data_IF_394504031473
#
_entry.id   IF_394504031473
#
_cell.length_a   1.000
_cell.length_b   1.000
_cell.length_c   1.000
_cell.angle_alpha   90.00
_cell.angle_beta   90.00
_cell.angle_gamma   90.00
#
_symmetry.space_group_name_H-M   'P 1'
#
loop_
_entity.id
_entity.type
_entity.pdbx_description
1 polymer ?
#
# COMPACT_ATOMS: atom_id res chain seq x y z
N UNK A 1 -11.31 22.32 -5.96
CA UNK A 1 -10.82 21.19 -5.38
C UNK A 1 -12.38 20.86 -4.45
N UNK A 2 -12.50 18.96 -4.26
CA UNK A 2 -13.53 18.41 -4.10
C UNK A 2 -13.29 18.68 -2.31
N UNK A 3 -12.60 19.13 -1.59
CA UNK A 3 -12.32 19.18 -0.08
C UNK A 3 -10.96 20.21 -0.08
N UNK A 4 -10.95 20.79 1.14
CA UNK A 4 -9.78 21.71 1.20
C UNK A 4 -9.33 21.15 2.18
N UNK A 5 -7.80 21.41 2.08
CA UNK A 5 -6.64 20.25 2.87
C UNK A 5 -5.28 20.80 2.71
N UNK A 6 -4.94 21.24 4.07
CA UNK A 6 -3.10 21.66 3.39
C UNK A 6 -1.97 20.67 3.09
N UNK A 7 -2.87 19.30 3.37
CA UNK A 7 -2.24 18.29 2.87
C UNK A 7 -1.81 18.28 0.85
N UNK A 8 -0.59 18.79 0.71
CA UNK A 8 -0.36 19.12 -0.08
C UNK A 8 -0.22 17.32 -1.11
N UNK A 9 -0.08 16.73 -1.02
CA UNK A 9 -0.04 15.26 -1.64
C UNK A 9 -1.32 14.84 -1.99
N UNK A 10 -2.70 15.13 -1.18
CA UNK A 10 -3.78 14.98 -1.51
C UNK A 10 -4.48 16.02 -2.42
N UNK A 11 -3.72 17.41 -2.08
CA UNK A 11 -4.03 18.51 -3.29
C UNK A 11 -3.56 17.79 -4.69
N UNK A 12 -2.19 17.27 -4.84
CA UNK A 12 -1.95 17.11 -5.67
C UNK A 12 -2.76 16.03 -6.89
N UNK A 13 -3.71 14.76 -6.03
CA UNK A 13 -3.69 13.72 -6.04
C UNK A 13 -5.54 14.54 -6.83
N UNK A 14 -6.31 15.49 -5.89
CA UNK A 14 -7.38 16.07 -6.57
C UNK A 14 -6.92 17.14 -8.01
N UNK A 15 -5.91 17.53 -8.05
CA UNK A 15 -5.34 18.74 -9.39
C UNK A 15 -5.32 17.46 -10.10
N UNK A 16 -4.86 16.54 -10.27
CA UNK A 16 -4.45 15.15 -11.53
C UNK A 16 -6.55 14.56 -11.42
N UNK A 17 -7.16 14.48 -10.83
CA UNK A 17 -8.47 14.23 -11.15
C UNK A 17 -9.31 15.38 -11.88
N UNK A 18 -8.85 16.40 -11.48
CA UNK A 18 -9.74 17.95 -12.25
C UNK A 18 -9.04 17.65 -13.30
N UNK A 19 -7.84 17.67 -13.77
CA UNK A 19 -7.21 18.05 -15.01
C UNK A 19 -7.71 17.20 -16.04
N UNK A 20 -7.86 15.58 -15.74
CA UNK A 20 -8.42 14.21 -16.41
C UNK A 20 -10.00 14.73 -17.19
N UNK A 21 -9.77 14.93 -18.99
CA UNK A 21 -10.79 14.64 -19.57
C UNK A 21 -11.46 13.37 -19.73
N UNK A 22 -12.54 12.79 -19.84
CA UNK A 22 -13.12 11.47 -19.65
C UNK A 22 -12.75 10.87 -20.37
N UNK A 23 -11.81 9.38 -20.44
CA UNK A 23 -11.43 8.70 -21.01
C UNK A 23 -9.98 8.83 -20.69
N UNK A 24 -9.55 9.84 -20.10
CA UNK A 24 -8.05 9.99 -19.43
C UNK A 24 -7.42 9.34 -18.32
N UNK A 25 -6.20 8.81 -18.56
CA UNK A 25 -5.76 8.11 -17.68
C UNK A 25 -4.65 8.52 -17.14
N UNK A 26 -4.20 8.55 -15.34
CA UNK A 26 -3.99 8.97 -15.11
C UNK A 26 -2.74 7.80 -13.94
N UNK A 27 -1.61 7.87 -13.80
CA UNK A 27 -0.56 7.06 -13.04
C UNK A 27 0.31 7.88 -12.33
N UNK A 28 0.26 7.98 -10.95
CA UNK A 28 0.61 8.95 -9.50
C UNK A 28 1.44 8.48 -8.22
N UNK A 29 2.43 8.71 -8.05
CA UNK A 29 3.28 8.05 -7.47
C UNK A 29 2.45 8.77 -5.40
N UNK A 30 2.25 8.51 -4.63
CA UNK A 30 1.53 8.94 -3.33
C UNK A 30 2.50 7.86 -2.33
N UNK A 31 2.53 9.00 -1.36
CA UNK A 31 3.00 8.08 -0.06
C UNK A 31 1.87 7.41 0.08
N UNK A 32 2.05 6.63 1.36
CA UNK A 32 0.80 5.78 2.43
C UNK A 32 -0.39 6.32 2.66
N UNK A 33 0.33 7.89 3.33
CA UNK A 33 -0.76 8.48 4.60
C UNK A 33 -1.53 8.70 3.34
N UNK A 34 -1.99 8.96 1.99
CA UNK A 34 -2.90 9.08 0.85
C UNK A 34 -3.94 7.97 1.20
N UNK A 35 -3.88 6.71 1.43
CA UNK A 35 -4.68 5.43 1.38
C UNK A 35 -5.23 5.65 2.32
N UNK A 36 -4.77 6.14 3.86
CA UNK A 36 -5.88 6.04 5.02
C UNK A 36 -6.21 7.16 5.60
N UNK A 37 -5.36 8.39 5.34
CA UNK A 37 -5.73 9.63 6.15
C UNK A 37 -7.51 10.40 6.10
N UNK A 38 -7.98 10.40 7.48
CA UNK A 38 -9.09 10.36 7.50
C UNK A 38 -9.46 11.90 7.11
N UNK A 39 -10.84 12.10 7.53
CA UNK A 39 -11.37 13.16 6.80
C UNK A 39 -10.89 13.70 5.24
N UNK A 40 -10.00 14.65 5.15
CA UNK A 40 -10.22 15.13 3.45
C UNK A 40 -9.74 14.18 2.65
N UNK A 41 -8.63 13.01 3.36
CA UNK A 41 -8.36 11.58 2.23
C UNK A 41 -9.16 10.84 2.16
N UNK A 42 -10.12 10.63 3.18
CA UNK A 42 -11.50 9.70 2.96
C UNK A 42 -12.44 10.26 1.99
N UNK A 43 -12.52 11.64 2.16
CA UNK A 43 -13.64 12.54 0.86
C UNK A 43 -12.77 11.97 -0.13
N UNK A 44 -11.23 12.58 -0.70
CA UNK A 44 -10.89 12.36 -1.68
C UNK A 44 -11.32 11.24 -2.45
N UNK A 45 -10.38 9.85 -1.44
CA UNK A 45 -10.95 8.40 -1.96
C UNK A 45 -11.78 8.17 -2.58
N UNK A 46 -13.38 8.48 -1.85
CA UNK A 46 -14.39 8.11 -1.84
C UNK A 46 -14.85 8.59 -3.24
N UNK A 47 -14.30 10.04 -3.58
CA UNK A 47 -14.24 10.67 -5.06
C UNK A 47 -13.50 9.85 -6.03
N UNK A 48 -12.62 9.11 -5.58
CA UNK A 48 -11.79 8.55 -6.42
C UNK A 48 -12.29 7.40 -6.61
N UNK A 49 -13.17 6.66 -5.93
CA UNK A 49 -13.72 5.34 -6.40
C UNK A 49 -14.94 5.88 -7.12
N UNK A 50 -15.80 6.36 -6.56
CA UNK A 50 -17.46 6.87 -7.08
C UNK A 50 -16.82 7.72 -9.08
N UNK A 51 -15.50 8.60 -9.23
CA UNK A 51 -15.84 9.49 -10.60
C UNK A 51 -15.29 8.75 -11.37
N UNK A 52 -14.00 8.02 -10.88
CA UNK A 52 -12.75 7.24 -11.98
C UNK A 52 -12.64 5.91 -11.63
N UNK A 53 -12.07 5.25 -12.64
CA UNK A 53 -11.79 3.91 -12.46
C UNK A 53 -10.51 3.62 -11.89
N UNK A 54 -10.05 3.25 -10.27
CA UNK A 54 -9.03 3.34 -9.73
C UNK A 54 -8.75 1.59 -9.75
N UNK A 55 -8.07 1.43 -11.14
CA UNK A 55 -8.33 -0.19 -11.04
C UNK A 55 -6.94 -0.88 -10.59
N UNK A 56 -5.87 -0.10 -10.16
CA UNK A 56 -4.93 -0.64 -9.76
C UNK A 56 -3.81 0.12 -9.02
N UNK A 57 -3.07 -0.57 -7.77
CA UNK A 57 -2.20 0.10 -7.04
C UNK A 57 -1.02 -1.12 -6.44
N UNK A 58 -0.08 -0.44 -7.07
CA UNK A 58 1.42 -0.75 -7.10
C UNK A 58 1.81 -0.05 -5.36
N UNK A 59 2.46 -1.45 -4.56
CA UNK A 59 3.08 -1.21 -3.28
C UNK A 59 4.81 -0.67 -3.51
N UNK A 60 5.34 0.00 -3.61
CA UNK A 60 6.47 0.30 -4.23
C UNK A 60 7.56 -0.28 -2.77
N UNK A 61 9.01 -0.38 -3.07
CA UNK A 61 9.69 -1.01 -1.66
C UNK A 61 10.14 0.41 -1.18
N UNK A 62 10.64 0.02 0.41
CA UNK A 62 11.61 1.13 0.94
C UNK A 62 12.46 1.27 0.16
N UNK A 63 13.61 2.27 0.17
CA UNK A 63 14.98 2.87 0.19
C UNK A 63 15.14 3.24 -1.18
N UNK A 64 14.07 3.61 -2.43
CA UNK A 64 14.31 3.75 -4.03
C UNK A 64 14.47 5.74 -3.65
N UNK A 65 13.91 6.29 -2.48
CA UNK A 65 13.74 7.67 -2.47
C UNK A 65 15.35 8.12 -1.24
N UNK A 66 15.42 9.14 -1.63
CA UNK A 66 16.69 9.68 -0.51
C UNK A 66 15.97 10.25 0.41
N UNK A 67 15.41 9.94 1.11
CA UNK A 67 14.19 9.84 2.53
C UNK A 67 13.76 8.35 2.29
N UNK A 68 14.61 7.67 3.19
CA UNK A 68 14.84 6.44 3.47
C UNK A 68 13.67 5.69 3.57
N UNK A 69 13.21 6.10 4.65
CA UNK A 69 11.97 5.39 4.95
C UNK A 69 10.93 5.79 4.44
N UNK A 70 10.75 6.33 3.73
CA UNK A 70 9.53 6.87 2.68
C UNK A 70 8.68 5.43 1.83
N UNK A 71 7.41 4.72 2.23
CA UNK A 71 6.57 4.18 1.59
C UNK A 71 5.46 4.90 0.91
N UNK A 72 5.98 4.53 -0.38
CA UNK A 72 4.88 4.88 -1.50
C UNK A 72 4.26 4.07 -2.30
N UNK A 73 3.27 4.27 -3.07
CA UNK A 73 1.92 3.44 -3.77
C UNK A 73 2.03 4.45 -5.34
N UNK A 74 2.30 3.78 -6.46
CA UNK A 74 2.19 4.22 -7.71
C UNK A 74 0.37 3.69 -7.97
N UNK A 75 -0.59 4.81 -8.15
CA UNK A 75 -2.12 4.66 -7.95
C UNK A 75 -2.86 4.47 -9.69
N UNK A 76 -3.51 3.60 -10.24
CA UNK A 76 -3.39 3.70 -11.40
C UNK A 76 -4.80 3.64 -11.77
N UNK A 77 -5.58 5.17 -11.97
CA UNK A 77 -7.10 5.18 -13.02
C UNK A 77 -7.37 5.69 -13.82
N UNK A 78 -8.51 6.01 -14.19
CA UNK A 78 -9.12 6.60 -15.49
C UNK A 78 -10.47 7.28 -15.45
N UNK A 79 -10.58 8.42 -15.90
CA UNK A 79 -11.77 8.96 -15.58
C UNK A 79 -12.91 8.59 -16.49
N UNK A 80 -14.35 8.62 -15.93
CA UNK A 80 -15.55 8.23 -16.85
C UNK A 80 -16.16 6.61 -16.66
N UNK A 81 -15.20 5.78 -15.46
CA UNK A 81 -16.55 5.28 -15.34
C UNK A 81 -15.84 4.64 -13.62
N UNK A 82 -16.91 4.59 -12.34
CA UNK A 82 -16.48 4.16 -11.06
C UNK A 82 -16.09 3.27 -11.10
N UNK A 83 -15.09 2.78 -9.95
CA UNK A 83 -14.47 1.64 -9.91
C UNK A 83 -15.55 0.67 -9.17
N UNK A 84 -14.90 -0.92 -9.73
CA UNK A 84 -15.59 -1.69 -9.85
C UNK A 84 -14.86 -2.93 -8.25
N UNK A 85 -13.58 -2.99 -8.63
CA UNK A 85 -12.56 -3.63 -8.32
C UNK A 85 -11.11 -2.72 -8.36
N UNK A 86 -10.23 -3.29 -7.45
CA UNK A 86 -8.95 -2.47 -7.39
C UNK A 86 -7.89 -3.78 -7.55
N UNK A 87 -6.92 -3.63 -8.00
CA UNK A 87 -5.77 -4.76 -8.57
C UNK A 87 -4.38 -4.37 -7.00
N UNK A 88 -4.38 -4.97 -6.20
CA UNK A 88 -3.05 -4.78 -5.68
C UNK A 88 -1.57 -5.66 -6.03
N UNK A 89 -0.86 -5.02 -5.97
CA UNK A 89 0.86 -5.46 -6.05
C UNK A 89 1.66 -5.23 -5.27
N UNK A 90 1.93 -5.87 -4.51
CA UNK A 90 2.56 -5.72 -3.04
C UNK A 90 4.33 -6.51 -3.64
N UNK A 91 4.66 -4.74 -4.49
CA UNK A 91 6.41 -5.19 -4.39
C UNK A 91 7.00 -4.49 -3.22
N UNK A 92 6.31 -4.64 -2.35
CA UNK A 92 6.83 -4.27 -0.84
C UNK A 92 7.60 -4.73 0.23
N UNK A 93 6.75 -5.89 0.63
CA UNK A 93 6.94 -7.05 1.51
C UNK A 93 8.44 -8.01 1.65
N UNK A 94 9.24 -7.40 2.08
CA UNK A 94 10.46 -8.31 1.97
C UNK A 94 11.51 -8.06 0.79
N UNK A 95 11.20 -7.03 0.43
CA UNK A 95 11.98 -6.21 -0.60
C UNK A 95 12.65 -5.11 -0.16
N UNK A 96 13.83 -4.80 -0.86
CA UNK A 96 14.35 -3.68 0.09
C UNK A 96 15.35 -3.50 -1.31
N UNK A 97 15.42 -2.03 -1.43
CA UNK A 97 16.12 -1.13 -2.78
C UNK A 97 17.28 -0.31 -2.11
N UNK A 98 18.05 0.08 -2.57
CA UNK A 98 18.84 1.18 -1.96
C UNK A 98 19.42 1.98 -2.94
N UNK A 99 19.94 3.39 -3.30
CA UNK A 99 20.27 4.59 -4.22
C UNK A 99 20.96 3.95 -5.01
N UNK A 100 22.29 3.50 -4.32
CA UNK A 100 23.60 3.29 -4.77
C UNK A 100 24.15 1.26 -5.41
N UNK A 101 23.53 0.99 -4.57
CA UNK A 101 23.94 -0.71 -4.24
C UNK A 101 22.95 -1.58 -5.26
N UNK A 102 21.67 -1.20 -4.55
CA UNK A 102 20.71 -2.15 -4.93
C UNK A 102 19.51 -1.40 -5.43
N UNK A 103 19.30 -0.57 -6.27
CA UNK A 103 19.10 0.39 -7.22
C UNK A 103 17.61 -0.40 -7.77
N UNK A 104 16.25 -0.17 -7.85
CA UNK A 104 14.66 -0.29 -8.81
C UNK A 104 15.58 0.14 -10.52
N UNK A 105 15.47 -1.16 -10.95
CA UNK A 105 15.52 -0.92 -12.25
C UNK A 105 14.14 -1.49 -12.91
N UNK A 106 14.30 -1.83 -14.11
CA UNK A 106 12.86 -1.85 -15.28
C UNK A 106 12.68 -3.03 -15.07
N UNK A 107 13.55 -4.54 -15.05
CA UNK A 107 13.43 -5.84 -14.69
C UNK A 107 12.65 -6.46 -13.57
N UNK A 108 12.88 -5.25 -11.96
CA UNK A 108 12.21 -5.54 -11.16
C UNK A 108 10.83 -5.71 -11.08
N UNK A 109 10.26 -4.66 -12.33
CA UNK A 109 8.93 -5.11 -12.44
C UNK A 109 8.17 -5.76 -13.75
N UNK A 110 8.62 -6.73 -13.95
CA UNK A 110 8.50 -7.82 -15.18
C UNK A 110 7.00 -8.07 -14.39
N UNK A 111 7.55 -8.71 -13.37
CA UNK A 111 6.24 -10.07 -12.92
C UNK A 111 4.95 -8.87 -12.89
N UNK A 112 5.56 -7.79 -12.02
CA UNK A 112 4.14 -6.70 -11.66
C UNK A 112 3.45 -6.38 -13.24
N UNK A 113 3.87 -6.05 -14.44
CA UNK A 113 4.01 -5.88 -16.18
C UNK A 113 3.50 -7.11 -16.26
N UNK A 114 3.42 -8.24 -16.18
CA UNK A 114 2.77 -9.53 -16.58
C UNK A 114 1.36 -9.80 -16.05
N UNK A 115 1.57 -9.56 -14.43
CA UNK A 115 0.07 -9.60 -13.71
C UNK A 115 -0.81 -8.63 -13.93
N UNK A 116 -0.25 -7.20 -14.07
CA UNK A 116 -0.96 -5.77 -14.97
C UNK A 116 -1.70 -6.40 -16.22
N UNK A 117 -0.92 -7.06 -17.03
CA UNK A 117 -1.52 -7.52 -18.87
C UNK A 117 -2.69 -8.22 -18.47
N UNK A 118 -2.24 -9.71 -18.05
CA UNK A 118 -3.28 -10.55 -17.56
C UNK A 118 -4.11 -10.62 -16.51
N UNK A 119 -4.09 -9.90 -15.50
CA UNK A 119 -5.18 -9.85 -14.50
C UNK A 119 -5.84 -10.80 -14.21
N UNK A 120 -4.61 -11.88 -13.77
CA UNK A 120 -5.22 -13.45 -13.21
C UNK A 120 -4.15 -13.01 -11.67
N UNK A 121 -4.82 -13.43 -10.82
CA UNK A 121 -4.50 -13.23 -9.22
C UNK A 121 -3.88 -14.16 -8.93
N UNK A 122 -2.56 -13.94 -8.23
CA UNK A 122 -1.70 -14.57 -8.05
C UNK A 122 -1.69 -14.87 -6.52
N UNK A 123 -2.11 -14.26 -5.66
CA UNK A 123 -2.43 -15.16 -3.78
C UNK A 123 -3.39 -16.04 -4.53
N UNK A 124 -3.38 -16.84 -3.19
CA UNK A 124 -4.12 -18.09 -2.78
C UNK A 124 -3.40 -18.21 -1.67
N UNK A 125 -4.69 -18.45 -0.46
CA UNK A 125 -4.00 -18.21 0.98
C UNK A 125 -3.91 -19.68 1.60
N UNK A 126 -3.83 -21.06 1.03
CA UNK A 126 -3.46 -22.24 0.81
C UNK A 126 -2.62 -22.47 -0.08
N UNK A 127 -2.64 -22.04 -1.85
CA UNK A 127 -1.59 -22.94 -2.77
C UNK A 127 -0.44 -21.65 -2.62
N UNK A 128 -0.45 -20.55 -2.60
CA UNK A 128 0.11 -19.47 -2.78
C UNK A 128 0.01 -18.12 -1.77
N UNK A 129 0.21 -18.18 -0.72
CA UNK A 129 -0.38 -17.02 0.70
C UNK A 129 1.25 -16.11 -0.02
N UNK A 130 2.44 -16.41 -0.87
CA UNK A 130 3.12 -15.27 -1.38
C UNK A 130 2.87 -14.70 -2.35
N UNK A 131 1.88 -14.95 -2.79
CA UNK A 131 1.49 -14.43 -4.18
C UNK A 131 1.40 -12.52 -4.34
N UNK A 132 1.56 -12.08 -4.95
CA UNK A 132 1.95 -10.67 -4.92
C UNK A 132 0.93 -9.82 -5.66
N UNK A 133 -0.17 -10.36 -5.85
CA UNK A 133 -1.37 -9.41 -7.11
C UNK A 133 -2.46 -10.83 -6.14
N UNK A 134 -3.21 -8.93 -5.89
CA UNK A 134 -4.75 -9.72 -5.69
C UNK A 134 -5.66 -8.28 -5.98
N UNK A 135 -7.00 -9.15 -5.90
CA UNK A 135 -7.96 -8.06 -6.40
C UNK A 135 -8.68 -7.89 -4.99
N UNK A 136 -9.30 -7.03 -4.94
CA UNK A 136 -10.65 -6.90 -3.85
C UNK A 136 -12.16 -6.00 -4.70
N UNK A 137 -13.04 -6.26 -4.45
CA UNK A 137 -14.05 -5.79 -4.66
C UNK A 137 -14.25 -4.23 -3.86
N UNK A 138 -14.78 -3.01 -4.66
CA UNK A 138 -15.13 -1.94 -4.07
C UNK A 138 -15.66 -1.76 -3.41
N UNK A 139 -16.79 -2.74 -2.66
CA UNK A 139 -17.41 -3.06 -1.70
C UNK A 139 -16.78 -3.32 -0.46
N UNK A 140 -15.69 -4.30 -0.84
CA UNK A 140 -14.98 -4.60 0.37
C UNK A 140 -14.05 -3.37 0.57
N UNK A 141 -13.73 -2.71 -0.11
CA UNK A 141 -12.57 -1.19 0.54
C UNK A 141 -13.58 -0.44 0.98
N UNK A 142 -15.08 -0.17 0.79
CA UNK A 142 -15.95 0.72 1.04
C UNK A 142 -16.06 0.43 2.40
N UNK A 143 -16.32 -0.83 2.68
CA UNK A 143 -16.65 -1.75 4.31
C UNK A 143 -15.58 -1.32 5.16
N UNK A 144 -14.17 -0.93 4.88
CA UNK A 144 -13.67 -0.54 5.72
C UNK A 144 -13.33 0.75 6.04
N UNK A 145 -12.78 0.87 7.63
CA UNK A 145 -12.61 2.32 8.40
C UNK A 145 -11.71 2.99 7.24
N UNK A 146 -12.57 3.96 7.56
CA UNK A 146 -11.95 5.44 6.81
C UNK A 146 -11.59 5.27 4.94
N UNK A 147 -12.48 4.05 4.54
CA UNK A 147 -12.45 3.66 3.29
C UNK A 147 -10.72 3.38 2.70
N UNK A 148 -10.27 2.92 3.77
CA UNK A 148 -8.58 2.51 3.96
C UNK A 148 -8.65 2.36 2.49
N UNK A 149 -7.39 1.99 1.67
CA UNK A 149 -6.87 1.56 0.72
C UNK A 149 -5.24 1.15 1.31
N UNK A 150 -4.70 1.16 2.26
CA UNK A 150 -3.86 0.48 2.63
C UNK A 150 -4.07 -0.96 2.92
N UNK A 151 -3.21 -2.19 2.13
CA UNK A 151 -4.14 -3.23 2.43
C UNK A 151 -2.50 -3.83 2.34
N UNK A 152 -2.81 -5.42 3.31
CA UNK A 152 -1.50 -5.93 3.59
C UNK A 152 -2.17 -7.50 3.79
N UNK A 153 -1.75 -8.71 3.21
CA UNK A 153 -1.81 -9.45 3.25
C UNK A 153 -0.87 -10.84 3.13
N UNK A 154 0.42 -10.07 2.53
CA UNK A 154 1.84 -11.09 2.47
C UNK A 154 2.49 -10.91 4.20
N UNK A 155 2.68 -12.28 4.86
CA UNK A 155 3.18 -12.14 5.96
C UNK A 155 4.82 -11.56 5.28
N UNK A 156 5.03 -10.74 6.45
CA UNK A 156 6.51 -10.75 6.64
C UNK A 156 7.17 -12.47 6.74
N UNK A 157 8.44 -12.41 6.24
CA UNK A 157 9.41 -14.11 6.28
C UNK A 157 9.50 -13.49 7.70
N UNK A 158 9.48 -13.34 8.58
CA UNK A 158 10.09 -13.36 10.01
C UNK A 158 9.42 -15.10 10.40
N UNK A 159 10.41 -15.70 10.55
CA UNK A 159 10.07 -17.24 11.95
C UNK A 159 9.10 -16.77 12.14
N UNK A 160 7.83 -17.79 12.12
CA UNK A 160 6.41 -17.53 12.75
C UNK A 160 6.99 -18.01 14.35
N UNK A 161 7.13 -17.30 15.09
CA UNK A 161 7.25 -17.55 16.47
C UNK A 161 6.58 -18.33 17.04
N UNK A 162 7.07 -19.34 17.04
CA UNK A 162 5.77 -20.65 17.61
C UNK A 162 5.85 -20.63 19.01
N UNK A 163 6.71 -19.82 19.81
CA UNK A 163 6.19 -19.82 20.73
C UNK A 163 4.87 -19.55 22.06
N UNK A 164 4.57 -20.18 22.48
CA UNK A 164 3.20 -19.90 23.24
C UNK A 164 3.37 -18.45 23.96
N UNK A 165 1.83 -17.91 23.74
CA UNK A 165 1.56 -16.72 24.49
C UNK A 165 2.25 -16.86 25.89
N UNK A 166 2.38 -17.63 26.49
CA UNK A 166 3.20 -17.88 28.13
C UNK A 166 4.43 -17.73 28.01
N UNK A 167 5.25 -18.54 26.81
CA UNK A 167 6.74 -17.99 26.52
C UNK A 167 6.90 -16.47 26.41
N UNK A 168 6.21 -16.18 25.33
CA UNK A 168 6.10 -14.77 24.90
C UNK A 168 5.65 -13.60 26.01
N UNK A 169 5.31 -14.10 27.02
CA UNK A 169 4.56 -13.30 28.31
C UNK A 169 6.12 -12.82 29.06
N UNK A 170 6.53 -14.61 29.70
CA UNK A 170 7.85 -14.58 30.18
C UNK A 170 9.49 -13.70 29.74
N UNK A 171 9.60 -13.49 28.42
CA UNK A 171 10.47 -12.91 27.37
C UNK A 171 10.54 -10.91 27.64
N UNK A 172 8.86 -11.21 27.34
CA UNK A 172 8.77 -9.53 27.42
C UNK A 172 8.93 -9.35 29.54
N UNK A 173 8.46 -10.33 30.12
CA UNK A 173 8.82 -9.82 31.53
C UNK A 173 10.33 -9.63 32.06
N UNK A 174 11.04 -10.55 31.43
CA UNK A 174 12.42 -10.85 31.81
C UNK A 174 13.29 -9.24 30.93
N UNK A 175 12.99 -9.28 29.71
CA UNK A 175 13.51 -7.85 28.88
C UNK A 175 13.79 -6.24 29.72
N UNK A 176 11.96 -6.80 30.23
CA UNK A 176 11.57 -5.56 31.11
C UNK A 176 12.68 -5.28 32.75
N UNK A 177 12.62 -6.50 32.76
CA UNK A 177 13.38 -6.32 34.43
C UNK A 177 15.09 -6.07 34.04
N UNK A 178 15.72 -6.63 33.07
CA UNK A 178 17.14 -6.16 32.43
C UNK A 178 17.23 -5.09 32.24
N UNK A 179 15.83 -4.27 31.50
CA UNK A 179 15.70 -2.59 31.28
C UNK A 179 15.81 -1.87 32.90
N UNK A 180 14.90 -1.98 33.12
CA UNK A 180 14.67 -1.80 34.81
C UNK A 180 15.97 -1.01 35.44
N UNK A 181 16.95 -2.70 35.93
CA UNK A 181 18.10 -2.82 35.92
C UNK A 181 18.97 -2.27 35.85
N UNK A 182 19.25 -1.98 34.11
CA UNK A 182 20.30 -0.95 33.27
C UNK A 182 19.64 0.11 33.45
N UNK A 183 18.32 0.21 33.82
CA UNK A 183 18.36 1.97 34.05
C UNK A 183 18.15 2.18 35.78
N UNK A 184 18.66 1.67 36.52
CA UNK A 184 18.89 1.60 38.07
C UNK A 184 20.35 2.09 38.22
N UNK A 185 21.31 1.35 37.03
CA UNK A 185 22.85 1.84 37.16
C UNK A 185 23.41 2.94 36.41
#
# INVERSE_FOLDING_TARGET
FYVETKNNQLNFLQHMMLMLKTGGRAAVVLPDNVLFEAGAGETIRKRLLQDFNLHTILRLPTGIFYAQGVKANVLFFSKGQPTKEIWFYDYRTDIKHTLATNKLERHHLDDFVSCYNNRIETYDSENNPQGRWRKYSVDEIIARDKTSLDITWIRQGGEVDERSLAELMADIKNKSQTISTAVAE
#
